data_IF_230803235462
#
_entry.id   IF_230803235462
#
_cell.length_a   1.000
_cell.length_b   1.000
_cell.length_c   1.000
_cell.angle_alpha   90.00
_cell.angle_beta   90.00
_cell.angle_gamma   90.00
#
_symmetry.space_group_name_H-M   'P 1'
#
loop_
_entity.id
_entity.type
_entity.pdbx_description
1 polymer ?
#
# COMPACT_ATOMS: atom_id res chain seq x y z
N UNK A 1 3.44 29.88 27.76
CA UNK A 1 3.23 28.31 27.70
C UNK A 1 1.58 28.20 26.83
N UNK A 2 2.56 27.68 25.83
CA UNK A 2 1.14 27.37 24.77
C UNK A 2 0.83 25.64 24.90
N UNK A 3 -0.37 25.24 25.65
CA UNK A 3 -0.64 24.19 25.87
C UNK A 3 -1.25 23.57 24.13
N UNK A 4 -0.40 22.42 23.94
CA UNK A 4 -1.08 22.03 22.54
C UNK A 4 -2.54 21.45 22.32
N UNK A 5 -3.25 21.43 21.70
CA UNK A 5 -4.60 21.45 21.70
C UNK A 5 -4.47 19.69 21.11
N UNK A 6 -5.19 19.30 21.65
CA UNK A 6 -5.79 17.19 21.72
C UNK A 6 -6.27 16.73 20.45
N UNK A 7 -7.21 17.46 19.34
CA UNK A 7 -7.68 16.95 18.98
C UNK A 7 -8.09 17.45 17.25
N UNK A 8 -6.66 17.42 16.25
CA UNK A 8 -6.76 17.35 15.33
C UNK A 8 -6.92 16.20 14.64
N UNK A 9 -8.06 15.33 13.90
CA UNK A 9 -7.67 14.04 13.50
C UNK A 9 -6.65 13.59 12.75
N UNK A 10 -5.94 12.70 13.01
CA UNK A 10 -4.11 12.66 12.45
C UNK A 10 -4.92 12.30 10.87
N UNK A 11 -5.12 12.77 9.98
CA UNK A 11 -5.10 12.15 8.26
C UNK A 11 -4.31 11.82 7.78
N UNK A 12 -3.59 11.11 8.83
CA UNK A 12 -2.18 10.04 8.37
C UNK A 12 -2.71 8.96 8.07
N UNK A 13 -2.84 8.53 6.53
CA UNK A 13 -2.32 7.62 6.03
C UNK A 13 -1.33 7.02 6.46
N UNK A 14 -1.32 5.40 6.46
CA UNK A 14 -0.66 4.66 6.70
C UNK A 14 0.05 4.25 5.15
N UNK A 15 0.84 4.23 4.88
CA UNK A 15 2.09 3.72 3.50
C UNK A 15 3.10 1.98 3.53
N UNK A 16 2.43 1.03 3.31
CA UNK A 16 3.54 -0.15 3.67
C UNK A 16 4.32 0.22 2.41
N UNK A 17 5.93 -0.21 2.11
CA UNK A 17 6.68 -0.42 1.69
C UNK A 17 7.89 -1.27 1.88
N UNK A 18 8.42 -2.38 1.47
CA UNK A 18 9.69 -2.87 1.59
C UNK A 18 10.36 -2.22 2.63
N UNK A 19 10.40 -2.85 3.44
CA UNK A 19 11.59 -2.25 4.53
C UNK A 19 12.93 -1.77 3.77
N UNK A 20 13.53 -3.12 2.95
CA UNK A 20 14.86 -3.30 2.36
C UNK A 20 15.21 -1.48 1.55
N UNK A 21 13.87 -1.02 1.17
CA UNK A 21 13.78 0.49 -0.02
C UNK A 21 14.09 1.69 0.96
N UNK A 22 14.12 1.38 2.50
CA UNK A 22 14.04 2.54 3.29
C UNK A 22 15.17 1.81 3.63
N UNK A 23 16.13 1.34 3.61
CA UNK A 23 17.52 0.54 4.62
C UNK A 23 18.44 2.61 4.45
N UNK A 24 19.42 1.88 5.31
CA UNK A 24 20.53 2.85 5.21
C UNK A 24 21.26 2.46 5.45
N UNK A 25 22.33 1.99 4.55
CA UNK A 25 24.00 0.96 4.27
C UNK A 25 23.30 -0.16 4.79
N UNK A 26 22.06 -0.67 4.30
CA UNK A 26 22.01 -1.75 4.70
C UNK A 26 20.94 -2.21 5.96
N UNK A 27 20.90 -1.07 6.75
CA UNK A 27 20.56 -1.27 8.12
C UNK A 27 18.80 -0.66 8.09
N UNK A 28 18.19 -1.81 8.60
CA UNK A 28 16.50 -1.25 7.97
C UNK A 28 16.03 -0.07 8.72
N UNK A 29 15.09 0.19 9.09
CA UNK A 29 14.41 1.61 9.68
C UNK A 29 13.32 0.42 11.10
N UNK A 30 13.51 0.99 12.35
CA UNK A 30 12.95 0.56 13.57
C UNK A 30 11.42 1.18 13.54
N UNK A 31 10.85 0.29 14.34
CA UNK A 31 9.19 1.04 14.87
C UNK A 31 9.51 2.33 15.80
N UNK A 32 9.47 3.25 15.55
CA UNK A 32 9.66 4.81 15.84
C UNK A 32 10.18 6.05 14.77
N UNK A 33 11.18 5.40 13.99
CA UNK A 33 11.89 6.24 13.78
C UNK A 33 11.61 7.07 12.72
N UNK A 34 11.81 8.33 12.75
CA UNK A 34 11.19 8.98 11.71
C UNK A 34 11.80 9.33 10.66
N UNK A 35 11.65 8.92 9.13
CA UNK A 35 11.77 8.38 7.93
C UNK A 35 11.80 9.51 6.81
N UNK A 36 12.94 10.15 6.14
CA UNK A 36 12.14 11.22 5.06
C UNK A 36 11.71 10.15 3.38
N UNK A 37 11.35 10.11 3.08
CA UNK A 37 11.01 9.18 2.01
C UNK A 37 10.33 9.75 0.81
N UNK A 38 10.65 9.91 -0.85
CA UNK A 38 10.19 9.90 -1.99
C UNK A 38 9.50 8.90 -2.74
N UNK A 39 8.61 8.90 -3.23
CA UNK A 39 8.44 7.18 -3.73
C UNK A 39 7.62 8.04 -5.20
N UNK A 40 7.20 7.31 -6.09
CA UNK A 40 6.35 7.18 -7.23
C UNK A 40 5.29 5.61 -7.14
N UNK A 41 4.14 6.16 -7.29
CA UNK A 41 2.86 5.20 -6.96
C UNK A 41 2.04 5.16 -8.23
N UNK A 42 1.12 4.54 -9.08
CA UNK A 42 0.20 4.46 -9.81
C UNK A 42 -0.74 4.32 -8.84
N UNK A 43 -2.11 4.83 -8.87
CA UNK A 43 -3.86 5.03 -8.61
C UNK A 43 -3.93 2.96 -9.00
N UNK A 44 -4.05 1.88 -8.19
CA UNK A 44 -4.37 0.52 -8.52
C UNK A 44 -6.19 0.40 -8.81
N UNK A 45 -6.83 1.21 -7.19
CA UNK A 45 -8.28 1.24 -7.54
C UNK A 45 -8.73 2.10 -6.76
N UNK A 46 -10.35 2.62 -7.28
CA UNK A 46 -10.88 3.65 -6.20
C UNK A 46 -12.15 3.12 -6.17
N UNK A 47 -12.29 3.21 -4.71
CA UNK A 47 -13.15 3.34 -3.73
C UNK A 47 -14.11 4.07 -3.53
N UNK A 48 -15.25 4.86 -4.03
CA UNK A 48 -16.08 6.11 -3.71
C UNK A 48 -15.10 7.11 -3.38
N UNK A 49 -14.64 8.02 -2.16
CA UNK A 49 -14.10 8.81 -2.33
C UNK A 49 -12.55 8.34 -1.79
N UNK A 50 -12.17 7.13 -1.56
CA UNK A 50 -10.88 6.06 -0.90
C UNK A 50 -9.93 5.99 -2.36
N UNK A 51 -8.89 6.19 -2.39
CA UNK A 51 -7.91 6.09 -3.81
C UNK A 51 -6.15 4.91 -3.03
N UNK A 52 -6.88 3.87 -3.76
CA UNK A 52 -5.99 2.94 -3.58
C UNK A 52 -4.26 3.11 -4.39
N UNK A 53 -2.99 3.11 -3.40
CA UNK A 53 -2.35 3.07 -4.28
C UNK A 53 -1.12 2.10 -4.41
N UNK A 54 -0.83 1.57 -5.44
CA UNK A 54 0.52 0.68 -5.77
C UNK A 54 1.92 1.35 -5.64
N UNK A 55 2.33 1.32 -5.10
CA UNK A 55 4.20 1.88 -4.76
C UNK A 55 4.78 1.79 -5.87
N UNK A 56 5.35 2.02 -6.89
CA UNK A 56 6.11 1.47 -7.84
C UNK A 56 7.78 1.78 -7.82
N UNK A 57 8.12 2.98 -7.01
CA UNK A 57 9.92 2.96 -6.96
C UNK A 57 9.81 3.87 -5.59
N UNK A 58 10.58 3.61 -4.63
CA UNK A 58 10.70 4.41 -3.29
C UNK A 58 12.19 4.45 -3.38
N UNK A 59 12.63 6.07 -3.18
CA UNK A 59 14.12 6.86 -2.94
C UNK A 59 15.03 6.43 -4.50
N UNK A 60 13.91 6.28 -5.17
CA UNK A 60 14.82 5.89 -6.28
C UNK A 60 14.86 4.74 -7.36
N UNK A 61 14.67 3.89 -5.82
CA UNK A 61 15.13 1.98 -6.53
C UNK A 61 13.17 1.69 -6.99
N UNK A 62 13.69 1.16 -8.47
CA UNK A 62 12.11 0.32 -8.30
C UNK A 62 11.86 -0.42 -7.88
N UNK A 63 10.56 -0.70 -7.23
CA UNK A 63 10.37 -1.56 -6.59
C UNK A 63 9.76 -3.16 -7.74
N UNK A 64 9.70 -3.70 -7.99
CA UNK A 64 9.23 -4.99 -8.35
C UNK A 64 7.70 -5.16 -7.91
N UNK A 65 7.20 -4.33 -9.45
CA UNK A 65 6.03 -5.28 -9.51
C UNK A 65 4.89 -6.26 -8.86
N UNK A 66 4.29 -6.29 -7.96
CA UNK A 66 3.86 -7.69 -6.67
C UNK A 66 3.24 -8.32 -8.55
N UNK A 67 3.49 -9.28 -8.39
CA UNK A 67 3.02 -10.30 -9.46
C UNK A 67 1.43 -9.83 -9.48
N UNK A 68 0.38 -9.75 -10.09
CA UNK A 68 -0.88 -9.23 -10.41
C UNK A 68 -1.48 -10.67 -9.24
N UNK A 69 -2.47 -10.29 -8.87
CA UNK A 69 -2.50 -11.53 -7.59
C UNK A 69 -3.35 -12.77 -9.19
N UNK A 70 -2.73 -14.06 -9.23
CA UNK A 70 -3.49 -14.79 -9.41
C UNK A 70 -4.79 -15.15 -9.21
N UNK A 71 -5.75 -14.87 -10.04
CA UNK A 71 -7.10 -14.98 -9.56
C UNK A 71 -6.76 -16.93 -8.97
N UNK A 72 -6.73 -16.93 -7.91
CA UNK A 72 -6.18 -18.29 -7.28
C UNK A 72 -7.69 -19.73 -8.27
N UNK A 73 -7.36 -20.45 -8.33
CA UNK A 73 -8.71 -21.40 -9.44
C UNK A 73 -9.72 -21.35 -8.52
N UNK A 74 -9.86 -21.24 -6.94
CA UNK A 74 -11.06 -21.33 -5.95
C UNK A 74 -11.84 -19.71 -6.26
N UNK A 75 -11.26 -19.16 -6.65
CA UNK A 75 -12.23 -17.63 -6.90
C UNK A 75 -12.54 -17.88 -8.60
N UNK A 76 -12.15 -18.58 -9.99
CA UNK A 76 -12.54 -19.04 -11.04
C UNK A 76 -13.42 -19.79 -11.14
N UNK A 77 -13.61 -21.04 -9.91
CA UNK A 77 -14.69 -21.87 -9.95
C UNK A 77 -15.90 -21.41 -9.29
N UNK A 78 -15.61 -20.74 -7.94
CA UNK A 78 -16.54 -19.04 -7.83
C UNK A 78 -17.32 -18.67 -8.36
N UNK A 79 -16.89 -18.08 -9.68
CA UNK A 79 -17.25 -17.59 -10.59
C UNK A 79 -18.14 -17.99 -11.58
N UNK A 80 -17.70 -19.15 -11.86
CA UNK A 80 -18.57 -20.47 -12.64
C UNK A 80 -19.14 -20.44 -12.18
N UNK A 81 -19.42 -20.97 -10.90
CA UNK A 81 -20.66 -21.70 -10.24
C UNK A 81 -22.08 -20.63 -10.11
N UNK A 82 -21.49 -19.55 -9.76
CA UNK A 82 -22.44 -18.52 -9.86
C UNK A 82 -22.85 -18.03 -11.11
N UNK A 83 -22.36 -18.06 -11.83
CA UNK A 83 -22.70 -17.56 -13.75
C UNK A 83 -23.68 -19.08 -14.21
N UNK A 84 -23.55 -20.28 -13.42
CA UNK A 84 -24.42 -21.55 -14.29
C UNK A 84 -25.66 -21.21 -13.21
N UNK A 85 -25.79 -20.92 -11.59
CA UNK A 85 -26.63 -21.09 -10.89
C UNK A 85 -28.02 -19.53 -10.89
N UNK A 86 -27.39 -18.55 -12.23
CA UNK A 86 -28.26 -17.23 -13.02
C UNK A 86 -28.86 -18.10 -14.22
N UNK A 87 -28.87 -19.24 -14.48
CA UNK A 87 -29.32 -19.85 -15.92
C UNK A 87 -30.43 -20.28 -16.06
#
# INVERSE_FOLDING_TARGET
MVTPNPSTPSTAATLAVPAAALAIDGTPPAVGDEVEYTGKARVARVDGETVHLETTEVNGAALAAAPAEDMGDDELMRLAQEADAAG
#
